data_IF_520476383715
#
_entry.id   IF_520476383715
#
_cell.length_a   1.000
_cell.length_b   1.000
_cell.length_c   1.000
_cell.angle_alpha   90.00
_cell.angle_beta   90.00
_cell.angle_gamma   90.00
#
_symmetry.space_group_name_H-M   'P 1'
#
loop_
_entity.id
_entity.type
_entity.pdbx_description
1 polymer ?
#
# COMPACT_ATOMS: atom_id res chain seq x y z
N UNK A 1 30.55 20.39 -39.69
CA UNK A 1 29.92 20.93 -37.75
C UNK A 1 28.41 19.19 -38.25
N UNK A 2 28.79 18.68 -37.50
CA UNK A 2 27.90 17.19 -37.05
C UNK A 2 27.25 17.82 -35.66
N UNK A 3 25.77 17.77 -35.94
CA UNK A 3 24.41 18.00 -34.78
C UNK A 3 24.54 16.60 -34.43
N UNK A 4 24.88 16.38 -33.09
CA UNK A 4 24.63 15.24 -32.25
C UNK A 4 23.13 15.09 -31.61
N UNK A 5 22.36 14.32 -32.54
CA UNK A 5 20.82 14.56 -31.89
C UNK A 5 20.58 13.28 -30.54
N UNK A 6 20.90 13.72 -29.36
CA UNK A 6 20.80 12.67 -28.32
C UNK A 6 18.93 12.63 -28.07
N UNK A 7 19.08 11.30 -28.76
CA UNK A 7 17.32 11.06 -28.48
C UNK A 7 17.65 10.06 -26.81
N UNK A 8 17.25 11.05 -26.10
CA UNK A 8 16.81 10.18 -25.09
C UNK A 8 15.56 9.74 -24.67
N UNK A 9 15.62 8.26 -24.87
CA UNK A 9 14.38 7.71 -25.01
C UNK A 9 14.04 7.07 -23.51
N UNK A 10 13.09 8.19 -22.83
CA UNK A 10 12.17 8.04 -22.05
C UNK A 10 12.10 6.84 -21.78
N UNK A 11 12.53 5.56 -21.12
CA UNK A 11 11.95 4.53 -20.11
C UNK A 11 10.69 4.59 -19.50
N UNK A 12 9.78 5.49 -19.53
CA UNK A 12 8.91 5.65 -19.42
C UNK A 12 8.50 3.36 -18.72
N UNK A 13 8.89 3.85 -17.72
CA UNK A 13 8.55 2.77 -16.43
C UNK A 13 7.39 2.43 -15.96
N UNK A 14 6.09 1.97 -16.85
CA UNK A 14 4.52 1.77 -16.25
C UNK A 14 4.99 1.02 -14.62
N UNK A 15 5.35 1.83 -13.71
CA UNK A 15 5.30 1.43 -12.33
C UNK A 15 3.76 0.91 -11.94
N UNK A 16 3.63 0.28 -12.39
CA UNK A 16 2.49 -0.64 -11.72
C UNK A 16 2.52 -0.12 -10.53
N UNK A 17 1.79 1.01 -9.77
CA UNK A 17 2.16 1.09 -8.73
C UNK A 17 1.14 0.09 -7.60
N UNK A 18 2.11 -0.74 -6.56
CA UNK A 18 1.11 -1.31 -6.15
C UNK A 18 1.53 -1.16 -4.66
N UNK A 19 0.53 -1.37 -3.58
CA UNK A 19 0.55 -0.92 -1.89
C UNK A 19 1.39 -2.22 -1.51
N UNK A 20 2.88 -2.52 -2.06
CA UNK A 20 3.38 -3.07 -2.07
C UNK A 20 3.37 -4.58 -3.05
N UNK A 21 4.53 -4.66 -3.64
CA UNK A 21 4.43 -5.80 -4.91
C UNK A 21 3.31 -6.84 -4.87
N UNK A 22 2.97 -7.82 -5.71
CA UNK A 22 1.93 -8.70 -5.65
C UNK A 22 0.59 -8.74 -4.89
N UNK A 23 0.67 -7.98 -4.11
CA UNK A 23 -0.52 -7.98 -3.44
C UNK A 23 -2.03 -7.74 -4.17
N UNK A 24 -2.81 -8.31 -4.54
CA UNK A 24 -4.04 -7.30 -4.34
C UNK A 24 -5.45 -6.85 -3.59
N UNK A 25 -5.72 -6.01 -3.58
CA UNK A 25 -6.94 -5.26 -2.46
C UNK A 25 -8.08 -5.36 -2.76
N UNK A 26 -9.01 -5.58 -1.54
CA UNK A 26 -10.34 -5.45 -2.26
C UNK A 26 -10.93 -4.54 -2.55
N UNK A 27 -10.78 -3.35 -2.86
CA UNK A 27 -10.83 -2.50 -4.00
C UNK A 27 -10.53 -2.71 -5.26
N UNK A 28 -9.37 -3.14 -5.30
CA UNK A 28 -8.76 -3.67 -6.85
C UNK A 28 -9.97 -5.03 -7.26
N UNK A 29 -10.99 -5.26 -6.13
CA UNK A 29 -11.99 -6.22 -7.12
C UNK A 29 -13.04 -5.50 -7.78
N UNK A 30 -13.40 -3.81 -7.13
CA UNK A 30 -14.90 -2.99 -7.21
C UNK A 30 -13.97 -1.81 -7.67
N UNK A 31 -13.31 -1.68 -8.73
CA UNK A 31 -12.25 -0.26 -8.66
C UNK A 31 -12.90 0.76 -8.84
N UNK A 32 -14.22 1.04 -8.99
CA UNK A 32 -15.25 2.04 -9.74
C UNK A 32 -16.22 2.05 -9.10
N UNK A 33 -16.75 1.36 -7.64
CA UNK A 33 -18.09 1.30 -6.66
C UNK A 33 -17.67 2.23 -5.28
N UNK A 34 -18.11 3.42 -5.40
CA UNK A 34 -18.07 4.25 -3.87
C UNK A 34 -16.28 4.85 -3.26
N UNK A 35 -15.62 4.47 -4.84
CA UNK A 35 -14.14 5.40 -4.73
C UNK A 35 -13.96 6.46 -5.49
N UNK A 36 -13.81 7.42 -5.23
CA UNK A 36 -13.44 8.66 -5.53
C UNK A 36 -11.65 8.52 -6.66
N UNK A 37 -11.75 9.27 -8.35
CA UNK A 37 -10.63 9.63 -8.53
C UNK A 37 -9.28 9.73 -7.48
N UNK A 38 -9.24 10.77 -6.87
CA UNK A 38 -8.40 11.14 -5.43
C UNK A 38 -8.69 10.51 -4.86
N UNK A 39 -9.14 9.44 -4.54
CA UNK A 39 -9.20 8.69 -3.42
C UNK A 39 -8.06 7.42 -3.94
N UNK A 40 -8.95 7.16 -5.71
CA UNK A 40 -8.36 5.50 -6.02
C UNK A 40 -6.40 6.10 -6.10
N UNK A 41 -6.08 7.37 -6.61
CA UNK A 41 -4.69 7.79 -6.57
C UNK A 41 -3.54 7.69 -5.58
N UNK A 42 -4.38 7.91 -4.10
CA UNK A 42 -3.66 7.94 -2.84
C UNK A 42 -3.25 6.52 -2.53
N UNK A 43 -4.66 5.73 -2.44
CA UNK A 43 -4.72 4.40 -2.50
C UNK A 43 -3.30 3.59 -3.57
N UNK A 44 -2.79 4.37 -4.75
CA UNK A 44 -2.17 3.58 -5.57
C UNK A 44 -0.65 3.86 -5.46
N UNK A 45 -0.10 4.45 -4.07
CA UNK A 45 1.00 4.82 -3.65
C UNK A 45 1.66 3.68 -3.49
N UNK A 46 2.72 3.35 -3.83
CA UNK A 46 4.10 2.80 -3.37
C UNK A 46 4.31 2.52 -1.71
N UNK A 47 4.73 1.63 -1.12
CA UNK A 47 4.91 1.87 0.54
C UNK A 47 6.67 1.55 0.17
N UNK A 48 6.86 2.27 0.88
CA UNK A 48 8.44 2.22 1.81
C UNK A 48 8.69 0.95 2.00
N UNK A 49 8.48 -0.25 2.02
CA UNK A 49 8.34 -1.47 2.85
C UNK A 49 8.19 -2.54 2.41
N UNK A 50 8.96 -3.67 2.91
CA UNK A 50 8.81 -4.90 3.08
C UNK A 50 8.05 -5.89 2.51
N UNK A 51 7.58 -5.67 1.44
CA UNK A 51 6.50 -7.13 0.39
C UNK A 51 5.66 -8.28 1.68
N UNK A 52 7.23 -8.76 2.21
CA UNK A 52 6.65 -9.58 3.46
C UNK A 52 5.15 -9.50 4.25
N UNK A 53 5.67 -7.89 4.71
CA UNK A 53 4.61 -7.65 5.24
C UNK A 53 3.17 -7.88 5.23
N UNK A 54 2.93 -8.03 3.72
CA UNK A 54 1.37 -8.48 3.15
C UNK A 54 0.91 -9.28 3.45
N UNK A 55 2.08 -10.33 3.52
CA UNK A 55 2.09 -11.94 3.01
C UNK A 55 2.10 -12.39 4.87
N UNK A 56 2.61 -11.72 6.00
CA UNK A 56 3.08 -11.68 7.41
C UNK A 56 1.19 -11.79 7.86
N UNK A 57 0.59 -13.21 8.33
CA UNK A 57 -0.95 -13.35 9.09
C UNK A 57 -1.83 -13.63 8.01
N UNK A 58 -2.72 -13.39 6.72
CA UNK A 58 -3.09 -13.60 5.82
C UNK A 58 -2.59 -15.16 4.98
N UNK A 59 -1.12 -15.10 4.97
CA UNK A 59 -0.74 -16.96 3.98
C UNK A 59 -0.37 -17.46 5.48
N UNK A 60 -0.57 -17.16 6.46
CA UNK A 60 0.25 -17.72 7.71
C UNK A 60 1.96 -17.60 7.52
N UNK A 61 2.76 -17.13 6.45
CA UNK A 61 3.92 -16.85 6.60
C UNK A 61 4.79 -16.07 7.82
N UNK A 62 4.84 -16.95 8.29
CA UNK A 62 6.44 -16.24 9.77
C UNK A 62 7.41 -15.81 9.07
N UNK A 63 7.82 -14.49 8.55
CA UNK A 63 9.60 -13.83 8.84
C UNK A 63 10.20 -14.77 9.35
N UNK A 64 11.34 -15.05 8.85
CA UNK A 64 12.77 -15.18 9.41
C UNK A 64 13.20 -14.04 9.85
N UNK A 65 14.02 -13.86 11.38
CA UNK A 65 14.76 -13.36 11.58
C UNK A 65 15.55 -12.29 10.86
N UNK A 66 15.99 -12.51 9.88
CA UNK A 66 16.39 -11.71 9.36
C UNK A 66 15.36 -10.90 8.45
N UNK A 67 13.90 -11.82 7.81
CA UNK A 67 12.79 -10.84 7.23
C UNK A 67 12.73 -10.11 7.73
N UNK A 68 12.29 -10.32 9.12
CA UNK A 68 11.83 -9.38 10.45
C UNK A 68 12.81 -8.35 10.56
N UNK A 69 13.95 -8.68 10.12
CA UNK A 69 14.87 -7.12 10.56
C UNK A 69 14.54 -6.27 9.27
N UNK A 70 14.63 -6.53 8.42
CA UNK A 70 14.22 -5.97 7.00
C UNK A 70 12.81 -5.38 7.16
N UNK A 71 11.86 -5.82 7.58
CA UNK A 71 10.38 -5.06 7.88
C UNK A 71 10.46 -4.26 8.76
N UNK A 72 11.04 -4.69 9.96
CA UNK A 72 11.00 -4.00 11.06
C UNK A 72 12.02 -2.11 11.26
N UNK A 73 12.11 -1.54 10.07
CA UNK A 73 12.48 -0.35 10.10
C UNK A 73 12.06 1.14 10.40
N UNK A 74 12.74 1.94 10.56
CA UNK A 74 11.80 3.16 11.08
C UNK A 74 11.58 3.37 9.43
N UNK A 75 12.00 3.23 8.27
CA UNK A 75 11.86 3.74 7.00
C UNK A 75 10.03 2.89 6.59
N UNK A 76 10.25 1.74 6.75
CA UNK A 76 8.74 1.02 6.95
C UNK A 76 7.94 1.49 7.25
N UNK A 77 8.01 2.22 8.83
CA UNK A 77 6.89 2.52 10.04
C UNK A 77 6.75 3.89 9.24
N UNK A 78 7.38 4.85 9.12
CA UNK A 78 7.30 5.94 8.15
C UNK A 78 6.47 6.31 7.47
N UNK A 79 7.01 5.43 6.27
CA UNK A 79 6.13 5.05 5.17
C UNK A 79 4.50 4.80 5.61
N UNK A 80 4.54 3.72 6.33
CA UNK A 80 3.03 3.46 6.88
C UNK A 80 1.83 4.57 7.52
N UNK A 81 2.68 4.97 8.42
CA UNK A 81 2.23 6.59 9.15
C UNK A 81 1.92 7.26 8.00
N UNK A 82 2.97 8.05 7.10
CA UNK A 82 2.76 8.37 6.27
C UNK A 82 1.35 8.32 5.46
N UNK A 83 1.39 7.00 4.61
CA UNK A 83 0.76 6.51 3.54
C UNK A 83 -1.19 6.50 4.32
N UNK A 84 -1.07 6.67 5.24
CA UNK A 84 -2.16 6.53 6.27
C UNK A 84 -2.53 7.90 6.17
N UNK A 85 -2.24 9.08 6.30
CA UNK A 85 -2.10 9.98 6.34
C UNK A 85 -2.85 10.66 5.28
N UNK A 86 -2.21 10.22 3.86
CA UNK A 86 -2.37 10.38 2.57
C UNK A 86 -3.55 9.96 2.33
N UNK A 87 -3.93 8.82 3.15
CA UNK A 87 -5.06 8.39 2.25
C UNK A 87 -6.72 8.81 3.29
N UNK A 88 -6.13 9.27 4.29
CA UNK A 88 -7.61 9.91 5.40
C UNK A 88 -7.61 10.80 4.56
N UNK A 89 -6.57 12.06 4.44
CA UNK A 89 -6.93 13.27 4.11
C UNK A 89 -7.65 12.99 1.65
N UNK A 90 -7.19 11.93 1.32
CA UNK A 90 -7.41 11.90 -0.40
C UNK A 90 -9.25 10.99 -0.36
N UNK A 91 -9.60 10.03 1.32
CA UNK A 91 -10.63 9.13 1.08
C UNK A 91 -11.67 9.64 2.25
N UNK A 92 -12.16 11.03 2.45
CA UNK A 92 -13.22 11.03 3.29
C UNK A 92 -14.14 10.37 3.25
N UNK A 93 -14.74 9.34 4.09
CA UNK A 93 -15.66 7.71 4.06
C UNK A 93 -16.98 8.38 3.50
N UNK A 94 -17.19 9.52 3.72
CA UNK A 94 -18.78 10.02 3.01
C UNK A 94 -18.67 9.49 1.91
N UNK A 95 -17.23 9.76 1.01
CA UNK A 95 -17.87 9.86 -0.62
C UNK A 95 -16.43 8.61 -1.02
N UNK A 96 -16.15 7.60 -0.13
CA UNK A 96 -15.14 6.75 -0.64
C UNK A 96 -15.55 5.17 0.47
N UNK A 97 -16.76 4.92 0.31
CA UNK A 97 -16.99 3.72 0.92
C UNK A 97 -17.28 2.07 -0.26
N UNK A 98 -16.62 1.55 0.39
CA UNK A 98 -17.76 0.29 -0.92
C UNK A 98 -18.07 -0.43 -0.16
N UNK A 99 -19.94 -0.89 -0.73
CA UNK A 99 -20.51 -1.59 -0.17
C UNK A 99 -20.73 -3.26 -0.60
N UNK A 100 -20.30 -4.22 0.39
CA UNK A 100 -20.15 -5.38 -0.20
C UNK A 100 -21.87 -5.92 0.35
N UNK A 101 -21.87 -7.06 -0.72
CA UNK A 101 -23.21 -7.15 -0.98
C UNK A 101 -23.94 -8.48 0.15
N UNK A 102 -22.69 -8.80 0.99
CA UNK A 102 -22.68 -9.32 2.46
C UNK A 102 -23.21 -8.04 4.11
N UNK A 103 -23.43 -7.22 3.55
CA UNK A 103 -23.64 -6.11 4.66
C UNK A 103 -22.37 -5.81 4.82
N UNK A 104 -21.07 -5.61 4.44
CA UNK A 104 -20.41 -5.21 5.44
C UNK A 104 -19.39 -3.91 4.14
N UNK A 105 -18.86 -2.92 5.18
CA UNK A 105 -18.31 -1.74 4.09
C UNK A 105 -16.85 -1.83 4.38
N UNK A 106 -16.39 -1.29 3.54
CA UNK A 106 -14.50 -1.08 3.53
C UNK A 106 -14.48 -0.18 2.97
N UNK A 107 -13.12 0.93 3.82
CA UNK A 107 -13.01 2.06 3.88
C UNK A 107 -11.58 2.50 3.34
N UNK A 108 -10.78 3.45 2.84
CA UNK A 108 -9.69 3.50 2.27
C UNK A 108 -8.69 3.30 3.44
N UNK A 109 -9.03 2.97 4.56
CA UNK A 109 -8.01 3.14 5.54
C UNK A 109 -7.94 1.48 5.62
N UNK A 110 -8.55 1.07 5.48
CA UNK A 110 -8.65 -0.21 6.47
C UNK A 110 -7.28 -0.96 6.06
N UNK A 111 -6.97 -1.55 4.91
CA UNK A 111 -5.89 -1.83 4.45
C UNK A 111 -4.60 -1.62 5.14
N UNK A 112 -4.38 -0.21 5.26
CA UNK A 112 -2.98 0.52 5.40
C UNK A 112 -3.71 0.72 7.25
N UNK A 113 -4.17 0.51 7.95
CA UNK A 113 -5.11 -0.03 9.12
C UNK A 113 -4.16 -1.59 9.79
N UNK A 114 -4.48 -2.25 8.41
CA UNK A 114 -3.97 -3.94 9.03
C UNK A 114 -2.71 -3.88 8.64
N UNK A 115 -1.82 -3.11 7.76
CA UNK A 115 -0.09 -3.33 7.72
C UNK A 115 0.17 -2.64 8.73
N UNK A 116 -0.18 -1.29 9.40
CA UNK A 116 0.08 -0.87 10.73
C UNK A 116 -0.04 -2.13 11.83
N UNK A 117 -1.14 -2.98 12.07
CA UNK A 117 -1.56 -3.93 12.82
C UNK A 117 -0.35 -4.83 12.76
N UNK A 118 0.02 -5.00 11.87
CA UNK A 118 0.52 -6.29 10.63
C UNK A 118 2.47 -5.82 11.79
N UNK A 119 2.82 -4.88 11.27
CA UNK A 119 3.86 -4.41 11.58
C UNK A 119 4.07 -4.19 13.14
N UNK A 120 3.44 -3.56 13.85
CA UNK A 120 3.04 -3.23 15.53
C UNK A 120 3.25 -4.57 15.89
N UNK A 121 2.65 -6.12 15.36
CA UNK A 121 2.55 -7.38 16.14
C UNK A 121 4.39 -7.66 15.59
N UNK A 122 4.87 -7.72 14.25
CA UNK A 122 6.11 -8.19 14.22
C UNK A 122 7.08 -7.79 14.70
N UNK A 123 7.04 -6.37 15.10
CA UNK A 123 8.44 -5.27 15.51
C UNK A 123 8.13 -4.73 16.85
N UNK A 124 7.02 -5.19 17.50
CA UNK A 124 6.70 -4.42 18.81
C UNK A 124 7.08 -5.25 19.91
N UNK A 125 7.43 -6.57 19.56
CA UNK A 125 7.56 -7.71 20.64
C UNK A 125 8.69 -7.03 21.35
N UNK A 126 7.76 -6.90 22.42
CA UNK A 126 8.17 -6.37 24.18
C UNK A 126 9.78 -6.71 24.17
N UNK A 127 10.88 -5.59 24.76
CA UNK A 127 11.98 -6.50 25.04
C UNK A 127 11.82 -7.31 26.35
#
# INVERSE_FOLDING_TARGET
MLNFQILLVSLLGTATAQQLPEYKYDYDFRPSEGITPTCKAALNKVLDCDTLLARYGPENIMPSVEQATNICTAICHSSLVQFKKDIQKACPVESNIVHWPDGSNFTGTDNINEFIDRYNKLCLVDP
#
